data_IF_587805539599
#
_entry.id   IF_587805539599
#
_cell.length_a   1.000
_cell.length_b   1.000
_cell.length_c   1.000
_cell.angle_alpha   90.00
_cell.angle_beta   90.00
_cell.angle_gamma   90.00
#
_symmetry.space_group_name_H-M   'P 1'
#
loop_
_entity.id
_entity.type
_entity.pdbx_description
1 polymer ?
#
# COMPACT_ATOMS: atom_id res chain seq x y z
N UNK A 1 17.93 -7.14 34.22
CA UNK A 1 17.68 -6.20 35.79
C UNK A 1 19.00 -5.41 36.33
N UNK A 2 18.96 -4.18 35.87
CA UNK A 2 19.79 -3.56 36.68
C UNK A 2 19.40 -2.52 37.37
N UNK A 3 19.59 -2.94 38.70
CA UNK A 3 18.60 -2.18 39.95
C UNK A 3 17.40 -1.21 39.76
N UNK A 4 17.54 -0.35 39.01
CA UNK A 4 16.66 0.95 38.38
C UNK A 4 15.93 0.19 36.51
N UNK A 5 16.85 -0.18 36.28
CA UNK A 5 16.71 -0.16 34.40
C UNK A 5 15.67 -1.79 34.20
N UNK A 6 14.78 -1.23 33.18
CA UNK A 6 14.67 -2.87 32.80
C UNK A 6 14.40 -2.42 31.11
N UNK A 7 15.61 -2.83 30.61
CA UNK A 7 15.91 -3.01 29.68
C UNK A 7 15.21 -4.24 28.48
N UNK A 8 14.55 -3.76 27.35
CA UNK A 8 13.87 -4.71 26.50
C UNK A 8 14.44 -3.91 25.09
N UNK A 9 14.68 -5.52 24.21
CA UNK A 9 15.80 -5.65 23.04
C UNK A 9 14.23 -6.67 22.29
N UNK A 10 14.32 -6.27 21.30
CA UNK A 10 13.47 -6.88 19.98
C UNK A 10 13.92 -6.43 18.78
N UNK A 11 13.41 -7.73 17.70
CA UNK A 11 13.60 -7.24 16.56
C UNK A 11 12.18 -8.60 15.57
N UNK A 12 11.28 -7.98 14.94
CA UNK A 12 10.96 -8.61 13.78
C UNK A 12 11.25 -8.36 12.12
N UNK A 13 10.49 -9.38 11.72
CA UNK A 13 10.81 -9.58 10.09
C UNK A 13 9.19 -10.29 9.90
N UNK A 14 8.65 -9.18 8.74
CA UNK A 14 7.51 -9.52 8.44
C UNK A 14 7.75 -9.46 6.88
N UNK A 15 7.28 -10.95 6.14
CA UNK A 15 7.59 -10.93 5.08
C UNK A 15 6.11 -10.98 4.09
N UNK A 16 5.33 -10.62 3.00
CA UNK A 16 4.13 -10.60 2.36
C UNK A 16 4.56 -10.78 1.22
N UNK A 17 3.99 -11.63 0.49
CA UNK A 17 3.89 -11.81 -0.90
C UNK A 17 2.37 -11.29 -1.54
N UNK A 18 3.01 -10.36 -2.44
CA UNK A 18 1.13 -9.42 -2.59
C UNK A 18 1.20 -9.64 -4.11
N UNK A 19 -0.33 -10.51 -4.70
CA UNK A 19 -0.18 -10.59 -6.07
C UNK A 19 -2.25 -9.77 -5.96
N UNK A 20 -1.81 -9.16 -7.25
CA UNK A 20 -2.84 -7.82 -7.53
C UNK A 20 -3.14 -8.74 -8.67
N UNK A 21 -4.37 -9.03 -8.98
CA UNK A 21 -5.12 -9.50 -10.17
C UNK A 21 -5.86 -8.29 -11.00
N UNK A 22 -5.97 -8.07 -11.79
CA UNK A 22 -7.66 -7.71 -12.67
C UNK A 22 -6.66 -6.13 -13.52
N UNK A 23 -7.30 -5.98 -14.29
CA UNK A 23 -7.36 -4.66 -14.89
C UNK A 23 -8.62 -4.31 -15.15
N UNK A 24 -8.72 -2.67 -15.11
CA UNK A 24 -10.30 -1.96 -15.75
C UNK A 24 -10.59 -2.89 -17.13
N UNK A 25 -9.97 -2.70 -18.43
CA UNK A 25 -10.71 -3.43 -19.79
C UNK A 25 -9.80 -4.56 -20.28
N UNK A 26 -8.93 -5.60 -19.80
CA UNK A 26 -7.98 -6.21 -20.50
C UNK A 26 -8.19 -6.34 -21.85
N UNK A 27 -9.39 -6.83 -22.44
CA UNK A 27 -9.87 -6.90 -23.43
C UNK A 27 -10.18 -5.58 -24.18
N UNK A 28 -9.51 -4.10 -23.61
CA UNK A 28 -10.54 -3.24 -24.41
C UNK A 28 -11.70 -2.50 -24.13
N UNK A 29 -12.02 -1.64 -24.39
CA UNK A 29 -13.28 -0.89 -24.41
C UNK A 29 -13.51 -0.02 -25.77
N UNK A 30 -14.65 -0.31 -26.25
CA UNK A 30 -15.53 -0.10 -27.71
C UNK A 30 -16.13 1.10 -27.23
N UNK A 31 -16.19 2.05 -28.02
CA UNK A 31 -17.39 3.39 -27.98
C UNK A 31 -17.83 3.26 -29.39
N UNK A 32 -19.21 2.69 -29.32
CA UNK A 32 -20.02 2.49 -30.47
C UNK A 32 -21.03 3.58 -30.87
N UNK A 33 -21.12 4.06 -32.39
CA UNK A 33 -22.20 4.81 -32.40
C UNK A 33 -23.58 4.03 -33.29
N UNK A 34 -24.69 3.75 -32.79
CA UNK A 34 -25.50 3.21 -33.57
C UNK A 34 -26.40 4.22 -33.77
N UNK A 35 -26.81 4.14 -35.23
CA UNK A 35 -27.90 4.49 -36.02
C UNK A 35 -29.29 4.40 -35.26
N UNK A 36 -30.19 5.27 -35.81
CA UNK A 36 -31.95 4.93 -35.20
C UNK A 36 -32.01 3.78 -35.61
N UNK A 37 -32.21 2.78 -36.49
CA UNK A 37 -32.41 1.51 -37.04
C UNK A 37 -31.80 0.53 -36.15
N UNK A 38 -30.73 0.69 -35.90
CA UNK A 38 -29.64 -0.08 -35.37
C UNK A 38 -30.22 -0.43 -33.81
N UNK A 39 -30.40 1.02 -33.22
CA UNK A 39 -30.97 1.09 -32.13
C UNK A 39 -32.87 0.42 -31.64
N UNK A 40 -33.29 0.72 -32.68
CA UNK A 40 -34.89 0.07 -32.98
C UNK A 40 -34.68 -1.53 -32.93
N UNK A 41 -33.70 -2.13 -33.63
CA UNK A 41 -33.77 -3.35 -33.83
C UNK A 41 -32.88 -4.15 -32.42
N UNK A 42 -32.10 -3.50 -31.79
CA UNK A 42 -31.36 -3.88 -30.98
C UNK A 42 -32.46 -3.90 -29.36
N UNK A 43 -33.82 -2.81 -29.55
CA UNK A 43 -34.70 -2.44 -28.45
C UNK A 43 -36.31 -3.75 -28.48
N UNK A 44 -36.15 -4.21 -30.11
CA UNK A 44 -37.05 -5.07 -30.47
C UNK A 44 -36.74 -6.74 -30.03
N UNK A 45 -35.19 -6.68 -30.22
CA UNK A 45 -34.60 -7.71 -29.59
C UNK A 45 -34.69 -8.13 -27.89
N UNK A 46 -35.30 -6.78 -26.99
CA UNK A 46 -35.75 -6.61 -25.67
C UNK A 46 -33.94 -6.77 -25.38
N UNK A 47 -32.99 -6.33 -25.48
CA UNK A 47 -31.32 -6.49 -25.30
C UNK A 47 -31.35 -5.32 -23.56
N UNK A 48 -32.13 -4.65 -23.41
CA UNK A 48 -32.23 -3.48 -22.45
C UNK A 48 -30.96 -3.29 -21.41
N UNK A 49 -30.91 -4.80 -20.95
CA UNK A 49 -29.96 -4.80 -19.41
C UNK A 49 -28.89 -5.73 -19.63
N UNK A 50 -28.63 -6.22 -20.79
CA UNK A 50 -28.02 -7.34 -21.17
C UNK A 50 -27.17 -7.78 -22.65
N UNK A 51 -26.99 -6.46 -23.19
CA UNK A 51 -25.96 -6.15 -24.10
C UNK A 51 -24.54 -7.31 -24.48
N UNK A 52 -24.58 -8.11 -24.96
CA UNK A 52 -23.47 -8.48 -25.25
C UNK A 52 -22.63 -8.36 -26.40
N UNK A 53 -21.25 -8.10 -26.98
CA UNK A 53 -20.64 -7.98 -27.92
C UNK A 53 -20.80 -8.51 -29.28
N UNK A 54 -21.37 -9.35 -29.03
CA UNK A 54 -22.34 -10.17 -30.45
C UNK A 54 -23.62 -9.93 -30.43
N UNK A 55 -24.41 -8.56 -29.61
CA UNK A 55 -25.40 -8.30 -30.75
C UNK A 55 -25.13 -6.88 -31.21
N UNK A 56 -24.05 -6.68 -30.41
CA UNK A 56 -23.74 -4.92 -31.66
C UNK A 56 -23.45 -5.52 -33.19
N UNK A 57 -24.25 -4.73 -33.81
CA UNK A 57 -24.51 -4.98 -35.36
C UNK A 57 -22.71 -5.08 -35.79
N UNK A 58 -22.76 -5.39 -36.61
CA UNK A 58 -21.54 -5.78 -37.25
C UNK A 58 -21.31 -4.33 -37.95
N UNK A 59 -21.85 -3.97 -38.56
CA UNK A 59 -21.64 -2.73 -39.57
C UNK A 59 -21.93 -1.07 -38.27
N UNK A 60 -21.94 -1.42 -37.07
CA UNK A 60 -21.75 0.03 -35.98
C UNK A 60 -20.45 0.39 -36.33
N UNK A 61 -20.65 2.02 -36.19
CA UNK A 61 -19.48 2.75 -36.46
C UNK A 61 -18.42 3.28 -35.13
N UNK A 62 -17.61 2.27 -34.92
CA UNK A 62 -16.79 1.99 -33.68
C UNK A 62 -16.39 3.85 -33.87
N UNK A 63 -16.15 4.03 -32.68
CA UNK A 63 -16.09 6.20 -32.47
C UNK A 63 -14.68 6.05 -31.57
N UNK A 64 -14.39 5.00 -30.55
CA UNK A 64 -13.23 4.86 -29.91
C UNK A 64 -12.75 3.34 -29.31
N UNK A 65 -11.87 3.48 -29.49
CA UNK A 65 -11.39 2.17 -28.50
C UNK A 65 -10.14 2.86 -27.60
N UNK A 66 -10.64 1.88 -26.02
CA UNK A 66 -9.32 2.38 -25.45
C UNK A 66 -9.09 1.28 -24.61
N UNK A 67 -7.77 0.68 -24.32
CA UNK A 67 -7.06 -0.29 -23.92
C UNK A 67 -6.09 -0.17 -22.72
N UNK A 68 -6.32 -0.82 -21.90
CA UNK A 68 -5.65 -0.86 -20.46
C UNK A 68 -4.35 -1.16 -20.54
N UNK A 69 -3.16 -1.02 -20.74
CA UNK A 69 -1.59 -1.72 -21.02
C UNK A 69 -1.59 -1.66 -19.43
N UNK A 70 -1.87 -2.12 -18.69
CA UNK A 70 -1.67 -2.39 -17.73
C UNK A 70 -2.07 -4.13 -17.20
N UNK A 71 -0.49 -4.58 -16.52
CA UNK A 71 -0.14 -6.50 -15.91
C UNK A 71 -1.76 -6.91 -15.76
N UNK A 72 -2.26 -7.88 -15.89
CA UNK A 72 -3.12 -8.66 -15.26
C UNK A 72 -2.87 -9.27 -14.22
N UNK A 73 -2.04 -9.27 -14.05
CA UNK A 73 -1.09 -9.84 -12.95
C UNK A 73 -0.08 -8.58 -12.47
N UNK A 74 -0.16 -8.28 -11.41
CA UNK A 74 1.51 -7.34 -10.53
C UNK A 74 1.71 -8.59 -9.28
N UNK A 75 3.05 -8.56 -9.16
CA UNK A 75 3.37 -9.62 -8.09
C UNK A 75 4.21 -8.70 -7.26
N UNK A 76 4.67 -8.12 -5.71
CA UNK A 76 5.72 -7.70 -5.45
C UNK A 76 5.97 -8.37 -4.29
N UNK A 77 7.53 -9.07 -3.47
CA UNK A 77 7.67 -9.67 -2.36
C UNK A 77 7.46 -8.00 -1.09
N UNK A 78 7.18 -7.96 -0.17
CA UNK A 78 7.19 -6.99 0.87
C UNK A 78 8.09 -7.53 1.85
N UNK A 79 8.88 -7.19 2.38
CA UNK A 79 10.00 -7.55 3.86
C UNK A 79 10.15 -6.60 4.57
N UNK A 80 9.85 -6.38 5.47
CA UNK A 80 9.64 -5.37 6.49
C UNK A 80 10.23 -6.03 7.86
N UNK A 81 11.30 -4.93 7.73
CA UNK A 81 12.93 -4.85 9.16
C UNK A 81 12.61 -4.46 10.39
N UNK A 82 12.41 -4.71 11.54
CA UNK A 82 12.09 -3.98 12.53
C UNK A 82 13.15 -4.28 13.77
N UNK A 83 13.81 -3.47 14.06
CA UNK A 83 14.41 -3.52 15.66
C UNK A 83 13.99 -2.70 16.42
N UNK A 84 14.36 -2.94 18.03
CA UNK A 84 13.53 -1.52 18.98
C UNK A 84 14.71 -1.73 20.44
N UNK A 85 15.28 -1.36 20.80
CA UNK A 85 15.55 -1.26 22.57
C UNK A 85 14.50 -0.30 23.00
N UNK A 86 14.40 -0.90 24.44
CA UNK A 86 13.52 0.15 25.21
C UNK A 86 14.08 0.47 26.56
N UNK A 87 14.41 1.44 27.26
CA UNK A 87 14.20 1.22 28.63
C UNK A 87 13.42 1.88 29.79
N UNK A 88 12.57 0.62 30.78
CA UNK A 88 12.08 1.27 31.92
C UNK A 88 13.22 2.08 32.82
N UNK A 89 13.38 3.25 33.36
CA UNK A 89 13.85 3.60 34.01
C UNK A 89 12.76 3.81 35.48
N UNK A 90 12.82 3.24 36.46
CA UNK A 90 12.45 3.41 37.67
C UNK A 90 13.18 4.33 38.67
N UNK A 91 12.99 5.92 38.37
CA UNK A 91 13.43 6.76 39.09
C UNK A 91 13.61 6.73 40.79
N UNK A 92 12.19 6.70 40.81
CA UNK A 92 12.04 6.94 42.49
C UNK A 92 10.57 5.77 42.50
N UNK A 93 10.07 5.40 43.57
CA UNK A 93 8.78 4.78 43.82
C UNK A 93 7.70 5.50 42.93
N UNK A 94 7.48 6.55 42.55
CA UNK A 94 6.42 7.31 42.20
C UNK A 94 6.65 7.54 40.81
N UNK A 95 7.85 7.81 39.86
CA UNK A 95 8.29 8.24 38.85
C UNK A 95 8.78 7.43 38.16
N UNK A 96 8.41 6.91 37.07
CA UNK A 96 8.67 5.87 36.26
C UNK A 96 9.11 6.48 34.64
N UNK A 97 10.05 6.54 34.14
CA UNK A 97 10.28 6.88 32.42
C UNK A 97 11.07 5.81 31.77
N UNK A 98 10.42 5.39 30.50
CA UNK A 98 10.48 4.51 29.66
C UNK A 98 11.05 5.77 28.36
N UNK A 99 12.06 5.73 27.88
CA UNK A 99 13.22 5.50 26.72
C UNK A 99 13.53 4.72 25.55
N UNK A 100 12.79 4.67 24.55
CA UNK A 100 12.52 3.36 23.01
C UNK A 100 13.61 4.46 22.21
N UNK A 101 14.11 3.41 21.15
CA UNK A 101 14.85 3.73 20.13
C UNK A 101 14.20 2.11 19.29
N UNK A 102 13.36 2.60 17.94
CA UNK A 102 12.86 1.80 16.63
C UNK A 102 13.51 2.07 15.53
N UNK A 103 13.80 1.19 15.03
CA UNK A 103 14.22 1.27 13.76
C UNK A 103 12.96 0.41 12.75
N UNK A 104 12.98 0.85 11.76
CA UNK A 104 11.64 -0.07 10.84
C UNK A 104 12.39 0.50 8.99
N UNK A 105 12.30 -0.44 8.36
CA UNK A 105 12.56 -0.51 6.91
C UNK A 105 11.44 -1.51 6.39
N UNK A 106 11.17 -0.84 5.34
CA UNK A 106 10.57 -1.69 4.33
C UNK A 106 11.15 -1.22 2.77
N UNK A 107 10.60 -2.86 2.30
CA UNK A 107 11.66 -2.39 1.03
C UNK A 107 11.03 -1.86 -0.09
N UNK A 108 9.47 -1.87 0.05
CA UNK A 108 9.00 -0.80 -0.91
C UNK A 108 9.05 0.45 -0.75
N UNK A 109 9.00 1.28 0.43
CA UNK A 109 9.51 2.72 0.70
C UNK A 109 10.81 3.13 0.57
N UNK A 110 10.69 3.27 -0.91
CA UNK A 110 12.24 3.56 -1.12
C UNK A 110 12.27 5.18 -0.95
N UNK A 111 11.84 6.13 -0.73
CA UNK A 111 11.98 7.01 -0.65
C UNK A 111 11.58 8.11 -2.14
N UNK A 112 11.48 7.09 -3.04
CA UNK A 112 11.49 7.94 -4.47
C UNK A 112 12.98 7.96 -4.97
N UNK A 113 13.53 7.32 -4.53
CA UNK A 113 15.26 6.74 -5.29
C UNK A 113 15.13 4.86 -5.39
N UNK A 114 16.15 4.63 -5.89
CA UNK A 114 17.18 3.28 -5.99
C UNK A 114 17.45 2.58 -4.37
N UNK A 115 17.68 3.35 -3.61
CA UNK A 115 18.72 3.13 -2.52
C UNK A 115 17.28 2.80 -1.24
N UNK A 116 17.42 2.06 -0.56
CA UNK A 116 15.95 1.64 0.22
C UNK A 116 16.35 2.70 1.38
N UNK A 117 15.04 2.78 2.25
CA UNK A 117 14.70 3.94 2.72
C UNK A 117 15.27 3.27 4.66
N UNK A 118 16.88 3.99 5.23
CA UNK A 118 17.19 3.18 6.05
C UNK A 118 17.39 4.56 6.96
N UNK A 119 16.58 5.34 6.80
CA UNK A 119 16.66 6.66 8.01
C UNK A 119 15.08 6.59 8.85
N UNK A 120 14.51 5.29 9.03
CA UNK A 120 13.14 5.16 10.08
C UNK A 120 13.67 4.96 11.63
N UNK A 121 14.23 6.04 11.55
CA UNK A 121 14.78 5.75 13.61
C UNK A 121 13.49 6.80 14.38
N UNK A 122 12.85 5.73 14.89
CA UNK A 122 11.37 6.32 15.83
C UNK A 122 11.90 6.47 16.82
N UNK A 123 12.86 7.48 17.70
CA UNK A 123 12.70 7.39 19.22
C UNK A 123 11.26 7.77 19.88
N UNK A 124 11.30 7.57 21.51
CA UNK A 124 10.07 7.51 22.15
C UNK A 124 10.72 7.86 23.25
N UNK A 125 9.74 8.53 24.11
CA UNK A 125 10.16 8.83 25.56
C UNK A 125 8.15 9.17 25.94
N UNK A 126 8.32 8.35 27.13
CA UNK A 126 6.87 8.57 28.01
C UNK A 126 7.04 8.37 30.02
N UNK A 127 6.18 9.15 30.29
CA UNK A 127 6.69 8.71 32.03
C UNK A 127 5.55 8.49 32.14
N UNK A 128 5.41 7.89 33.86
CA UNK A 128 4.51 8.16 34.73
C UNK A 128 4.67 7.89 36.37
N UNK A 129 3.98 9.17 36.46
CA UNK A 129 4.00 9.79 38.04
C UNK A 129 2.78 9.63 38.82
N UNK A 130 3.21 8.93 39.73
CA UNK A 130 1.59 8.79 41.13
C UNK A 130 1.91 10.07 41.93
N UNK A 131 0.87 10.44 41.62
CA UNK A 131 0.35 11.88 42.35
C UNK A 131 0.37 10.71 43.89
N UNK A 132 -0.86 10.52 43.93
CA UNK A 132 -1.57 9.38 45.46
C UNK A 132 -1.18 8.06 45.19
N UNK A 133 -1.56 7.51 46.09
CA UNK A 133 -2.10 6.22 45.68
C UNK A 133 -3.27 5.46 44.97
N UNK A 134 -4.49 6.64 44.37
CA UNK A 134 -5.20 6.52 43.90
C UNK A 134 -5.35 7.15 42.39
N UNK A 135 -4.31 8.02 42.21
CA UNK A 135 -3.99 8.95 40.78
C UNK A 135 -2.49 9.19 40.83
N UNK A 136 -2.71 8.84 39.18
CA UNK A 136 -1.15 9.26 38.23
C UNK A 136 -1.69 10.05 37.05
N UNK A 137 -0.45 10.61 36.76
CA UNK A 137 -0.32 11.17 35.39
C UNK A 137 0.74 10.51 34.45
N UNK A 138 0.31 10.63 33.80
CA UNK A 138 1.09 9.69 32.35
C UNK A 138 0.82 10.62 30.68
N UNK A 139 2.34 10.54 30.23
CA UNK A 139 2.10 11.63 28.99
C UNK A 139 3.40 11.25 28.40
N UNK A 140 3.83 11.01 27.10
CA UNK A 140 4.81 10.37 26.48
C UNK A 140 4.29 11.22 25.04
N UNK A 141 5.67 11.17 24.17
CA UNK A 141 5.92 11.54 22.80
C UNK A 141 7.10 10.66 21.88
N UNK A 142 6.52 10.79 20.56
CA UNK A 142 7.66 9.53 19.93
C UNK A 142 7.36 9.90 18.34
N UNK A 143 8.21 9.72 17.39
CA UNK A 143 7.90 9.42 15.93
C UNK A 143 7.27 7.81 15.52
N UNK A 144 6.97 7.94 14.81
CA UNK A 144 6.22 6.80 14.20
C UNK A 144 6.36 6.34 12.77
N UNK A 145 7.00 5.44 11.69
CA UNK A 145 6.87 4.85 10.87
C UNK A 145 5.81 3.80 10.78
N UNK A 146 4.65 4.48 9.56
CA UNK A 146 3.84 3.91 9.45
C UNK A 146 4.30 2.77 7.47
N UNK A 147 3.66 1.51 7.91
CA UNK A 147 3.76 0.52 6.58
C UNK A 147 3.02 1.20 5.33
N UNK A 148 3.84 0.94 4.30
CA UNK A 148 3.21 1.46 2.89
C UNK A 148 2.44 0.14 2.43
N UNK A 149 0.87 0.35 2.74
CA UNK A 149 0.32 -0.51 1.73
C UNK A 149 0.49 -0.51 0.25
N UNK A 150 0.74 -2.25 0.33
CA UNK A 150 1.35 -2.28 -1.52
C UNK A 150 0.04 -1.57 -2.45
N UNK A 151 -1.44 -1.68 -2.38
CA UNK A 151 -2.60 -1.48 -3.00
C UNK A 151 -1.88 0.21 -3.83
N UNK A 152 -1.23 0.59 -2.55
CA UNK A 152 -0.83 2.36 -2.68
C UNK A 152 0.93 2.27 -3.49
N UNK A 153 1.67 1.70 -3.36
CA UNK A 153 2.46 1.41 -3.90
C UNK A 153 2.19 0.68 -5.04
N UNK A 154 1.24 -0.32 -5.74
CA UNK A 154 1.50 -0.64 -6.97
C UNK A 154 0.80 0.67 -7.82
N UNK A 155 -0.34 1.28 -7.03
CA UNK A 155 -0.69 2.36 -8.03
C UNK A 155 0.37 3.76 -8.33
N UNK A 156 0.86 4.31 -7.54
CA UNK A 156 1.73 5.06 -7.80
C UNK A 156 2.95 4.28 -8.45
N UNK A 157 3.31 3.53 -8.66
CA UNK A 157 4.12 2.42 -9.85
C UNK A 157 3.27 2.30 -11.28
N UNK A 158 2.39 1.93 -10.96
CA UNK A 158 1.57 2.41 -12.45
C UNK A 158 1.18 3.62 -12.59
N UNK A 159 1.51 4.70 -12.02
CA UNK A 159 1.40 5.76 -12.62
C UNK A 159 2.82 6.73 -13.20
N UNK A 160 3.61 5.91 -12.48
CA UNK A 160 5.14 6.20 -12.75
C UNK A 160 5.95 5.73 -13.48
N UNK A 161 5.38 6.30 -14.98
CA UNK A 161 5.97 5.52 -16.45
C UNK A 161 7.52 5.59 -16.54
N UNK A 162 8.13 6.65 -15.59
CA UNK A 162 10.11 6.73 -15.85
C UNK A 162 10.48 6.24 -14.41
N UNK A 163 10.11 5.44 -14.12
CA UNK A 163 10.59 4.48 -12.75
C UNK A 163 11.02 3.44 -13.98
N UNK A 164 12.38 2.61 -13.09
CA UNK A 164 12.58 1.14 -13.58
C UNK A 164 11.89 0.12 -13.23
N UNK A 165 10.95 0.21 -11.82
CA UNK A 165 10.42 -0.84 -11.73
C UNK A 165 8.75 -0.73 -12.72
N UNK A 166 9.16 0.21 -12.98
CA UNK A 166 7.69 0.28 -14.61
C UNK A 166 8.19 0.33 -15.45
N UNK A 167 9.08 -0.23 -16.00
CA UNK A 167 9.90 -0.18 -17.34
C UNK A 167 10.10 -1.62 -17.06
N UNK A 168 10.19 -2.44 -16.09
CA UNK A 168 10.38 -4.00 -16.06
C UNK A 168 9.36 -4.16 -15.78
N UNK A 169 8.49 -4.07 -15.74
CA UNK A 169 6.84 -5.03 -15.58
C UNK A 169 6.57 -5.06 -17.28
N UNK A 170 6.53 -4.12 -17.23
CA UNK A 170 6.04 -3.16 -18.92
C UNK A 170 6.76 -3.97 -20.12
N UNK A 171 7.77 -4.31 -19.76
CA UNK A 171 8.90 -5.48 -20.59
C UNK A 171 8.66 -6.78 -20.22
N UNK A 172 8.08 -6.69 -19.34
CA UNK A 172 7.93 -8.56 -18.67
C UNK A 172 6.11 -8.23 -19.67
N UNK A 173 5.79 -7.96 -19.62
CA UNK A 173 4.32 -7.92 -20.72
C UNK A 173 4.46 -7.89 -22.00
N UNK A 174 5.51 -7.22 -22.52
CA UNK A 174 5.52 -7.41 -24.59
C UNK A 174 6.56 -8.44 -24.73
N UNK A 175 6.92 -9.31 -23.73
CA UNK A 175 7.63 -9.96 -24.26
C UNK A 175 6.56 -11.59 -24.48
#
# INVERSE_FOLDING_TARGET
YFKKHTLKVGAEIITANHNLFGGGTPAGSYQVDLNATQVAALKAANKGAGLDINDIPSNAKVSSYSIELRPTEFGKRQSIYTAYVEDLYSINSRFNLTLGLRFDYDNLSKGGGSKGDWNNIAPRASFNYKLTERSSIRGGTGLFYDKVLYAIYSDALQQNTTSADYKSELQALIA
#
